data_IF_064412314376
#
_entry.id   IF_064412314376
#
_cell.length_a   1.000
_cell.length_b   1.000
_cell.length_c   1.000
_cell.angle_alpha   90.00
_cell.angle_beta   90.00
_cell.angle_gamma   90.00
#
_symmetry.space_group_name_H-M   'P 1'
#
loop_
_entity.id
_entity.type
_entity.pdbx_description
1 polymer ?
2 non-polymer ?
3 non-polymer ?
4 water ?
#
# COMPACT_ATOMS: atom_id res chain seq x y z
N UNK A 1 0.34 -7.81 -1.64
CA UNK A 1 0.21 -8.91 -0.63
C UNK A 1 -0.79 -9.99 -1.06
N UNK A 2 -1.74 -9.67 -1.93
CA UNK A 2 -2.84 -10.54 -2.39
C UNK A 2 -3.45 -10.01 -3.68
N UNK A 3 -4.50 -10.67 -4.26
CA UNK A 3 -4.96 -10.37 -5.62
C UNK A 3 -5.51 -8.94 -5.85
N UNK A 4 -5.96 -8.28 -4.78
CA UNK A 4 -6.41 -6.88 -4.84
C UNK A 4 -5.23 -5.96 -5.09
N UNK A 5 -4.17 -6.15 -4.31
CA UNK A 5 -2.92 -5.38 -4.47
C UNK A 5 -2.28 -5.70 -5.82
N UNK A 6 -2.39 -6.94 -6.29
CA UNK A 6 -1.89 -7.34 -7.63
C UNK A 6 -2.55 -6.52 -8.76
N UNK A 7 -3.87 -6.42 -8.75
CA UNK A 7 -4.60 -5.64 -9.78
C UNK A 7 -4.20 -4.16 -9.65
N UNK A 8 -4.19 -3.62 -8.42
CA UNK A 8 -3.85 -2.21 -8.18
C UNK A 8 -2.46 -1.93 -8.76
N UNK A 9 -1.48 -2.81 -8.47
CA UNK A 9 -0.08 -2.60 -8.91
C UNK A 9 -0.01 -2.59 -10.43
N UNK A 10 -0.72 -3.49 -11.06
CA UNK A 10 -0.75 -3.60 -12.55
C UNK A 10 -1.27 -2.30 -13.19
N UNK A 11 -2.26 -1.68 -12.57
CA UNK A 11 -2.77 -0.35 -13.04
C UNK A 11 -1.72 0.71 -12.77
N UNK A 12 -1.12 0.76 -11.56
CA UNK A 12 -0.15 1.84 -11.25
C UNK A 12 1.05 1.78 -12.17
N UNK A 13 1.53 0.57 -12.49
CA UNK A 13 2.85 0.44 -13.19
C UNK A 13 2.70 0.87 -14.65
N UNK A 14 1.52 0.86 -15.25
CA UNK A 14 1.38 1.15 -16.69
C UNK A 14 0.46 2.34 -16.97
N UNK A 15 -0.47 2.68 -16.05
CA UNK A 15 -1.56 3.62 -16.39
C UNK A 15 -1.54 4.85 -15.49
N UNK A 16 -0.42 5.18 -14.83
CA UNK A 16 -0.36 6.43 -14.02
C UNK A 16 0.85 7.26 -14.43
N UNK A 17 0.69 8.57 -14.22
CA UNK A 17 1.79 9.55 -14.37
C UNK A 17 1.68 10.47 -13.17
N UNK A 18 2.74 11.18 -12.90
CA UNK A 18 2.69 12.27 -11.87
C UNK A 18 2.36 13.57 -12.59
N UNK A 19 1.20 14.15 -12.27
CA UNK A 19 0.77 15.44 -12.86
C UNK A 19 1.07 16.55 -11.86
N UNK A 20 1.60 17.67 -12.34
CA UNK A 20 1.87 18.85 -11.48
C UNK A 20 1.19 20.07 -12.10
N UNK A 21 0.27 20.69 -11.34
CA UNK A 21 -0.36 21.98 -11.69
C UNK A 21 0.15 23.02 -10.67
N UNK A 22 -0.38 24.24 -10.78
CA UNK A 22 -0.10 25.31 -9.78
C UNK A 22 -0.71 24.99 -8.42
N UNK A 23 -1.62 24.00 -8.34
CA UNK A 23 -2.32 23.62 -7.10
C UNK A 23 -1.74 22.33 -6.51
N UNK A 24 -0.63 21.81 -7.06
CA UNK A 24 0.11 20.68 -6.45
C UNK A 24 0.47 19.52 -7.40
N UNK A 25 1.05 18.47 -6.82
CA UNK A 25 1.31 17.17 -7.47
C UNK A 25 0.14 16.23 -7.22
N UNK A 26 -0.30 15.53 -8.26
CA UNK A 26 -1.45 14.59 -8.21
C UNK A 26 -1.07 13.29 -8.91
N UNK A 27 -1.54 12.18 -8.35
CA UNK A 27 -1.66 10.92 -9.11
C UNK A 27 -2.63 11.20 -10.25
N UNK A 28 -2.28 10.77 -11.46
CA UNK A 28 -3.14 10.98 -12.65
C UNK A 28 -3.25 9.64 -13.38
N UNK A 29 -4.49 9.19 -13.52
CA UNK A 29 -4.81 7.93 -14.24
C UNK A 29 -4.94 8.18 -15.74
N UNK A 30 -4.10 7.50 -16.53
CA UNK A 30 -4.30 7.43 -17.99
C UNK A 30 -5.27 6.34 -18.36
N UNK A 31 -6.24 6.64 -19.25
CA UNK A 31 -7.36 5.71 -19.54
C UNK A 31 -7.20 5.06 -20.93
N UNK A 32 -6.85 5.83 -21.95
CA UNK A 32 -6.64 5.28 -23.31
C UNK A 32 -6.03 6.42 -24.13
N UNK A 33 -5.33 6.05 -25.21
CA UNK A 33 -4.73 7.04 -26.16
C UNK A 33 -3.96 8.07 -25.31
N UNK A 34 -4.24 9.38 -25.45
CA UNK A 34 -3.51 10.41 -24.64
C UNK A 34 -4.50 11.04 -23.65
N UNK A 35 -5.53 10.30 -23.26
CA UNK A 35 -6.66 10.80 -22.40
C UNK A 35 -6.42 10.29 -20.96
N UNK A 36 -6.42 11.23 -20.02
CA UNK A 36 -6.24 10.92 -18.59
C UNK A 36 -7.30 11.66 -17.76
N UNK A 37 -7.34 11.37 -16.47
CA UNK A 37 -8.27 12.04 -15.53
C UNK A 37 -7.50 12.57 -14.33
N UNK A 38 -8.09 13.59 -13.70
CA UNK A 38 -7.50 14.24 -12.50
C UNK A 38 -8.65 14.91 -11.76
N UNK A 39 -8.59 15.10 -10.43
CA UNK A 39 -9.65 15.87 -9.77
C UNK A 39 -9.74 17.30 -10.33
N UNK A 40 -10.99 17.78 -10.46
CA UNK A 40 -11.23 19.15 -11.01
C UNK A 40 -10.54 20.24 -10.17
N UNK A 41 -10.43 20.05 -8.87
CA UNK A 41 -9.73 21.02 -7.97
C UNK A 41 -8.22 21.13 -8.30
N UNK A 42 -7.66 20.28 -9.14
CA UNK A 42 -6.26 20.47 -9.64
C UNK A 42 -6.14 21.70 -10.52
N UNK A 43 -7.25 22.25 -11.04
CA UNK A 43 -7.30 23.48 -11.87
C UNK A 43 -6.35 23.37 -13.06
N UNK A 44 -6.59 22.39 -13.94
CA UNK A 44 -5.71 22.18 -15.12
C UNK A 44 -5.79 23.41 -16.03
N UNK A 45 -4.66 23.89 -16.54
CA UNK A 45 -4.62 25.01 -17.49
C UNK A 45 -4.19 24.56 -18.86
N UNK A 46 -3.53 25.46 -19.59
CA UNK A 46 -3.09 25.24 -20.98
C UNK A 46 -1.83 24.37 -21.00
N UNK A 47 -1.06 24.39 -19.90
CA UNK A 47 0.22 23.66 -19.70
C UNK A 47 0.15 22.91 -18.37
N UNK A 48 0.68 21.69 -18.36
CA UNK A 48 0.76 20.83 -17.15
C UNK A 48 2.12 20.11 -17.17
N UNK A 49 2.68 19.74 -16.01
CA UNK A 49 3.91 18.92 -15.98
C UNK A 49 3.49 17.47 -15.81
N UNK A 50 4.03 16.58 -16.65
CA UNK A 50 3.73 15.12 -16.63
C UNK A 50 5.08 14.42 -16.39
N UNK A 51 5.29 13.86 -15.20
CA UNK A 51 6.61 13.25 -14.86
C UNK A 51 7.69 14.31 -15.09
N UNK A 52 7.44 15.56 -14.66
CA UNK A 52 8.37 16.72 -14.69
C UNK A 52 8.73 17.17 -16.12
N UNK A 53 7.92 16.83 -17.12
CA UNK A 53 8.07 17.26 -18.54
C UNK A 53 6.93 18.26 -18.85
N UNK A 54 7.29 19.45 -19.31
CA UNK A 54 6.32 20.48 -19.75
C UNK A 54 5.49 19.95 -20.91
N UNK A 55 4.17 19.91 -20.75
CA UNK A 55 3.23 19.24 -21.70
C UNK A 55 2.04 20.18 -21.99
N UNK A 56 1.77 20.37 -23.27
CA UNK A 56 0.59 21.15 -23.67
C UNK A 56 -0.66 20.33 -23.40
N UNK A 57 -1.68 21.01 -22.89
CA UNK A 57 -3.03 20.40 -22.71
C UNK A 57 -3.83 20.65 -24.01
N UNK A 58 -4.22 19.58 -24.70
CA UNK A 58 -4.95 19.71 -25.98
C UNK A 58 -6.43 19.97 -25.70
N UNK A 59 -6.96 19.45 -24.60
CA UNK A 59 -8.38 19.65 -24.19
C UNK A 59 -8.51 19.34 -22.70
N UNK A 60 -9.38 20.04 -21.99
CA UNK A 60 -9.68 19.72 -20.58
C UNK A 60 -11.17 19.97 -20.37
N UNK A 61 -11.88 18.98 -19.84
CA UNK A 61 -13.35 19.12 -19.65
C UNK A 61 -13.69 18.70 -18.22
N UNK A 62 -14.15 19.67 -17.43
CA UNK A 62 -14.64 19.44 -16.06
C UNK A 62 -16.04 18.87 -16.14
N UNK A 63 -16.22 17.61 -15.80
CA UNK A 63 -17.53 16.92 -16.01
C UNK A 63 -18.55 17.39 -14.98
N UNK A 64 -19.82 17.49 -15.45
CA UNK A 64 -20.99 17.74 -14.58
C UNK A 64 -22.09 16.76 -15.01
N UNK A 65 -22.97 16.35 -14.10
CA UNK A 65 -24.09 15.47 -14.51
C UNK A 65 -25.17 16.31 -15.21
N UNK A 66 -26.22 15.61 -15.66
CA UNK A 66 -27.31 16.30 -16.39
C UNK A 66 -28.23 17.04 -15.41
N UNK A 67 -28.01 16.98 -14.08
CA UNK A 67 -28.58 18.03 -13.16
C UNK A 67 -27.67 19.29 -13.13
N UNK A 68 -26.56 19.33 -13.88
CA UNK A 68 -25.59 20.45 -13.92
C UNK A 68 -24.97 20.52 -12.52
N UNK A 69 -24.70 19.35 -11.94
CA UNK A 69 -24.01 19.23 -10.62
C UNK A 69 -22.57 18.72 -10.85
N UNK A 70 -21.61 19.35 -10.16
CA UNK A 70 -20.17 18.99 -10.21
C UNK A 70 -20.00 17.46 -10.05
N UNK A 71 -19.15 16.81 -10.88
CA UNK A 71 -18.72 15.41 -10.61
C UNK A 71 -17.28 15.32 -10.09
N UNK A 72 -16.52 16.40 -10.13
CA UNK A 72 -15.14 16.52 -9.62
C UNK A 72 -14.14 15.76 -10.48
N UNK A 73 -14.54 15.30 -11.68
CA UNK A 73 -13.60 14.64 -12.63
C UNK A 73 -13.30 15.67 -13.72
N UNK A 74 -12.04 15.88 -14.02
CA UNK A 74 -11.64 16.55 -15.28
C UNK A 74 -10.96 15.54 -16.21
N UNK A 75 -11.39 15.50 -17.46
CA UNK A 75 -10.81 14.64 -18.50
C UNK A 75 -9.84 15.52 -19.24
N UNK A 76 -8.60 15.06 -19.34
CA UNK A 76 -7.52 15.85 -19.98
C UNK A 76 -6.98 15.08 -21.18
N UNK A 77 -6.85 15.74 -22.34
CA UNK A 77 -6.08 15.15 -23.44
C UNK A 77 -4.72 15.83 -23.48
N UNK A 78 -3.66 15.03 -23.40
CA UNK A 78 -2.25 15.50 -23.26
C UNK A 78 -1.55 15.49 -24.63
N UNK A 79 -0.74 16.50 -24.91
CA UNK A 79 0.15 16.52 -26.12
C UNK A 79 1.41 15.71 -25.83
N UNK A 80 1.23 14.41 -25.61
CA UNK A 80 2.28 13.45 -25.22
C UNK A 80 2.62 12.59 -26.45
N UNK A 81 3.87 12.11 -26.54
CA UNK A 81 4.34 11.34 -27.69
C UNK A 81 4.08 9.85 -27.54
N UNK A 82 3.24 9.43 -26.59
CA UNK A 82 3.07 8.01 -26.28
C UNK A 82 1.64 7.81 -25.77
N UNK A 83 1.00 6.71 -26.16
CA UNK A 83 -0.34 6.36 -25.68
C UNK A 83 -0.31 5.53 -24.41
N UNK A 84 -1.37 5.64 -23.60
CA UNK A 84 -1.64 4.75 -22.45
C UNK A 84 -2.18 3.43 -22.99
N UNK A 85 -1.87 2.36 -22.28
CA UNK A 85 -2.63 1.08 -22.44
C UNK A 85 -4.12 1.40 -22.30
N UNK A 86 -4.96 0.85 -23.16
CA UNK A 86 -6.41 1.06 -23.08
C UNK A 86 -6.96 0.22 -21.93
N UNK A 87 -7.44 0.87 -20.86
CA UNK A 87 -8.07 0.18 -19.68
C UNK A 87 -9.56 0.47 -19.59
N UNK A 88 -10.21 0.92 -20.67
CA UNK A 88 -11.66 1.24 -20.58
C UNK A 88 -12.50 0.01 -20.25
N UNK A 89 -12.05 -1.20 -20.62
CA UNK A 89 -12.84 -2.42 -20.30
C UNK A 89 -12.80 -2.76 -18.80
N UNK A 90 -12.01 -2.07 -17.98
CA UNK A 90 -12.01 -2.26 -16.51
C UNK A 90 -12.93 -1.23 -15.81
N UNK A 91 -13.62 -0.38 -16.56
CA UNK A 91 -14.46 0.69 -15.95
C UNK A 91 -15.87 0.13 -15.78
N UNK A 92 -16.52 0.38 -14.64
CA UNK A 92 -17.92 0.01 -14.44
C UNK A 92 -18.86 0.75 -15.38
N UNK A 93 -19.95 0.07 -15.74
CA UNK A 93 -20.97 0.73 -16.56
C UNK A 93 -21.97 1.52 -15.71
N UNK A 94 -22.18 1.12 -14.44
CA UNK A 94 -23.26 1.74 -13.60
C UNK A 94 -22.73 2.13 -12.22
N UNK A 95 -23.47 3.01 -11.54
CA UNK A 95 -23.22 3.39 -10.14
C UNK A 95 -23.41 2.13 -9.27
N UNK A 96 -22.54 1.90 -8.30
CA UNK A 96 -22.55 0.64 -7.52
C UNK A 96 -21.80 0.82 -6.21
N UNK A 97 -22.05 -0.08 -5.26
CA UNK A 97 -21.22 -0.32 -4.05
C UNK A 97 -20.26 -1.47 -4.35
N UNK A 98 -19.17 -1.55 -3.60
CA UNK A 98 -18.06 -2.51 -3.82
C UNK A 98 -17.55 -3.06 -2.49
N UNK A 99 -17.02 -4.27 -2.52
CA UNK A 99 -16.23 -4.77 -1.37
C UNK A 99 -14.73 -4.74 -1.70
N UNK A 100 -13.93 -4.56 -0.65
CA UNK A 100 -12.48 -4.89 -0.61
C UNK A 100 -11.76 -4.07 -1.69
N UNK A 101 -11.82 -2.76 -1.58
CA UNK A 101 -11.12 -1.86 -2.52
C UNK A 101 -9.73 -1.47 -2.00
N UNK A 102 -8.87 -1.06 -2.93
CA UNK A 102 -7.50 -0.54 -2.69
C UNK A 102 -7.47 0.86 -3.28
N UNK A 103 -6.88 1.78 -2.53
CA UNK A 103 -6.53 3.15 -2.98
C UNK A 103 -5.02 3.18 -3.20
N UNK A 104 -4.60 3.55 -4.42
CA UNK A 104 -3.17 3.53 -4.81
C UNK A 104 -2.72 4.92 -5.25
N UNK A 105 -1.57 5.35 -4.73
CA UNK A 105 -1.02 6.73 -4.94
C UNK A 105 0.41 6.61 -5.39
N UNK A 106 0.82 7.47 -6.31
CA UNK A 106 2.23 7.56 -6.72
C UNK A 106 2.57 9.03 -6.97
N UNK A 107 3.27 9.65 -6.00
CA UNK A 107 3.78 11.05 -6.14
C UNK A 107 5.22 11.08 -5.61
N UNK A 108 5.91 12.22 -5.81
CA UNK A 108 7.22 12.50 -5.11
C UNK A 108 7.14 12.21 -3.61
N UNK A 109 6.08 12.66 -2.94
CA UNK A 109 5.87 12.55 -1.47
C UNK A 109 5.50 11.10 -1.08
N UNK A 110 4.64 10.47 -1.88
CA UNK A 110 4.06 9.12 -1.55
C UNK A 110 4.26 8.17 -2.72
N UNK A 111 5.49 7.68 -2.99
CA UNK A 111 5.74 6.70 -4.05
C UNK A 111 5.32 5.29 -3.63
N UNK A 112 4.71 4.56 -4.60
CA UNK A 112 4.43 3.12 -4.40
C UNK A 112 3.58 2.92 -3.15
N UNK A 113 2.58 3.77 -2.93
CA UNK A 113 1.66 3.70 -1.79
C UNK A 113 0.39 2.95 -2.13
N UNK A 114 -0.01 1.95 -1.33
CA UNK A 114 -1.23 1.14 -1.52
C UNK A 114 -1.95 1.06 -0.19
N UNK A 115 -3.24 1.32 -0.15
CA UNK A 115 -4.05 1.35 1.11
C UNK A 115 -5.25 0.44 0.92
N UNK A 116 -5.42 -0.62 1.74
CA UNK A 116 -6.66 -1.39 1.70
C UNK A 116 -7.75 -0.62 2.46
N UNK A 117 -8.72 -0.09 1.74
CA UNK A 117 -9.75 0.82 2.35
C UNK A 117 -11.00 0.05 2.73
N UNK A 118 -11.18 -1.18 2.26
CA UNK A 118 -12.30 -2.05 2.60
C UNK A 118 -13.53 -1.72 1.78
N UNK A 119 -14.67 -1.71 2.45
CA UNK A 119 -16.00 -1.59 1.80
C UNK A 119 -16.21 -0.18 1.25
N UNK A 120 -16.72 -0.08 0.04
CA UNK A 120 -17.00 1.21 -0.63
C UNK A 120 -18.51 1.39 -0.83
N UNK A 121 -19.07 2.46 -0.26
CA UNK A 121 -20.51 2.81 -0.34
C UNK A 121 -20.74 3.77 -1.51
N UNK A 122 -21.82 3.53 -2.25
CA UNK A 122 -22.38 4.52 -3.19
C UNK A 122 -23.04 5.59 -2.34
N UNK A 123 -22.30 6.60 -1.98
CA UNK A 123 -22.71 7.67 -1.02
C UNK A 123 -23.65 8.65 -1.73
N UNK A 124 -23.30 9.01 -2.96
CA UNK A 124 -24.11 9.93 -3.81
C UNK A 124 -23.73 11.37 -3.59
N UNK A 125 -24.62 12.13 -2.94
CA UNK A 125 -24.39 13.59 -2.75
C UNK A 125 -23.36 13.83 -1.64
N UNK A 126 -22.45 14.76 -1.90
CA UNK A 126 -21.49 15.30 -0.92
C UNK A 126 -21.30 16.79 -1.19
N UNK A 127 -21.32 17.56 -0.10
CA UNK A 127 -20.83 18.96 -0.11
C UNK A 127 -19.33 18.93 0.04
N UNK A 128 -18.62 18.94 -1.07
CA UNK A 128 -17.16 18.73 -1.12
C UNK A 128 -16.47 20.08 -1.16
N UNK A 129 -15.88 20.51 -0.04
CA UNK A 129 -15.23 21.84 0.01
C UNK A 129 -16.20 22.96 -0.32
N UNK A 130 -17.47 22.86 0.07
CA UNK A 130 -18.48 23.88 -0.28
C UNK A 130 -19.18 23.65 -1.63
N UNK A 131 -18.75 22.67 -2.46
CA UNK A 131 -19.34 22.47 -3.80
C UNK A 131 -20.25 21.24 -3.81
N UNK A 132 -21.57 21.36 -4.08
CA UNK A 132 -22.45 20.19 -4.21
C UNK A 132 -21.88 19.27 -5.31
N UNK A 133 -21.71 18.02 -4.97
CA UNK A 133 -21.00 17.02 -5.83
C UNK A 133 -21.83 15.75 -5.85
N UNK A 134 -21.98 15.12 -7.01
CA UNK A 134 -22.71 13.83 -7.13
C UNK A 134 -21.75 12.67 -7.44
N UNK A 135 -22.31 11.45 -7.42
CA UNK A 135 -21.58 10.18 -7.75
C UNK A 135 -20.35 9.97 -6.87
N UNK A 136 -20.45 10.27 -5.59
CA UNK A 136 -19.34 10.07 -4.63
C UNK A 136 -19.40 8.67 -4.05
N UNK A 137 -18.24 8.04 -4.02
CA UNK A 137 -17.97 6.77 -3.31
C UNK A 137 -17.35 7.10 -1.97
N UNK A 138 -17.68 6.34 -0.92
CA UNK A 138 -17.08 6.61 0.42
C UNK A 138 -16.46 5.35 0.99
N UNK A 139 -15.32 5.52 1.65
CA UNK A 139 -14.62 4.42 2.38
C UNK A 139 -14.15 4.95 3.72
N UNK A 140 -14.07 4.04 4.68
CA UNK A 140 -13.80 4.39 6.09
C UNK A 140 -12.31 4.29 6.28
N UNK A 141 -11.56 5.19 5.66
CA UNK A 141 -10.11 5.30 5.92
C UNK A 141 -9.76 6.78 6.05
N UNK A 142 -8.90 7.14 7.05
CA UNK A 142 -8.44 8.51 7.28
C UNK A 142 -7.36 8.95 6.29
N UNK A 143 -7.82 9.20 5.07
CA UNK A 143 -6.99 9.72 3.95
C UNK A 143 -6.54 11.16 4.23
N UNK A 144 -5.42 11.57 3.61
CA UNK A 144 -4.69 12.82 3.92
C UNK A 144 -4.33 13.53 2.64
N UNK A 145 -4.04 14.84 2.77
CA UNK A 145 -3.44 15.66 1.71
C UNK A 145 -2.31 14.85 1.06
N UNK A 146 -2.25 14.91 -0.27
CA UNK A 146 -1.28 14.12 -1.06
C UNK A 146 -1.92 12.91 -1.74
N UNK A 147 -3.11 12.46 -1.32
CA UNK A 147 -3.73 11.24 -1.90
C UNK A 147 -4.73 11.58 -3.00
N UNK A 148 -5.04 12.86 -3.24
CA UNK A 148 -6.03 13.20 -4.31
C UNK A 148 -5.49 12.77 -5.67
N UNK A 149 -6.39 12.21 -6.48
CA UNK A 149 -6.08 11.61 -7.78
C UNK A 149 -5.73 10.14 -7.61
N UNK A 150 -5.60 9.66 -6.37
CA UNK A 150 -5.28 8.24 -6.11
C UNK A 150 -6.31 7.36 -6.78
N UNK A 151 -5.91 6.19 -7.25
CA UNK A 151 -6.83 5.32 -8.01
C UNK A 151 -7.49 4.33 -7.06
N UNK A 152 -8.80 4.22 -7.15
CA UNK A 152 -9.58 3.21 -6.37
C UNK A 152 -9.92 2.03 -7.27
N UNK A 153 -9.48 0.82 -6.87
CA UNK A 153 -9.70 -0.41 -7.66
C UNK A 153 -10.30 -1.50 -6.77
N UNK A 154 -10.99 -2.41 -7.41
CA UNK A 154 -11.21 -3.77 -6.84
C UNK A 154 -10.54 -4.71 -7.84
N UNK A 155 -10.46 -6.01 -7.54
CA UNK A 155 -9.97 -7.01 -8.52
C UNK A 155 -10.79 -6.86 -9.80
N UNK A 156 -10.13 -6.54 -10.91
CA UNK A 156 -10.75 -6.46 -12.23
C UNK A 156 -11.46 -5.16 -12.49
N UNK A 157 -11.61 -4.22 -11.51
CA UNK A 157 -12.30 -2.92 -11.83
C UNK A 157 -11.58 -1.68 -11.28
N UNK A 158 -11.51 -0.67 -12.14
CA UNK A 158 -11.04 0.70 -11.80
C UNK A 158 -12.29 1.54 -11.57
N UNK A 159 -12.59 1.89 -10.30
CA UNK A 159 -13.97 2.38 -9.99
C UNK A 159 -14.00 3.88 -9.67
N UNK A 160 -12.88 4.53 -9.39
CA UNK A 160 -12.93 5.96 -8.99
C UNK A 160 -11.55 6.57 -8.79
N UNK A 161 -11.53 7.88 -8.53
CA UNK A 161 -10.29 8.62 -8.17
C UNK A 161 -10.60 9.42 -6.91
N UNK A 162 -9.68 9.36 -5.93
CA UNK A 162 -9.79 10.02 -4.61
C UNK A 162 -9.88 11.54 -4.79
N UNK A 163 -10.87 12.18 -4.14
CA UNK A 163 -11.07 13.65 -4.31
C UNK A 163 -11.16 14.36 -2.96
N UNK A 164 -11.26 13.65 -1.83
CA UNK A 164 -11.24 14.37 -0.54
C UNK A 164 -11.50 13.49 0.66
N UNK A 165 -11.63 14.10 1.84
CA UNK A 165 -11.80 13.32 3.08
C UNK A 165 -12.26 14.23 4.18
N UNK A 166 -12.76 13.67 5.28
CA UNK A 166 -13.19 14.50 6.45
C UNK A 166 -12.35 14.19 7.69
N UNK A 167 -11.20 13.56 7.55
CA UNK A 167 -10.37 13.06 8.66
C UNK A 167 -10.64 11.63 9.07
N UNK A 168 -11.88 11.13 8.97
CA UNK A 168 -12.28 9.73 9.30
C UNK A 168 -12.62 8.91 8.04
N UNK A 169 -13.31 9.56 7.10
CA UNK A 169 -13.74 8.96 5.80
C UNK A 169 -12.99 9.60 4.62
N UNK A 170 -12.86 8.81 3.55
CA UNK A 170 -12.32 9.26 2.25
C UNK A 170 -13.41 9.17 1.21
N UNK A 171 -13.29 10.00 0.19
CA UNK A 171 -14.32 10.16 -0.87
C UNK A 171 -13.64 10.11 -2.25
N UNK A 172 -14.26 9.32 -3.15
CA UNK A 172 -13.78 9.21 -4.55
C UNK A 172 -14.90 9.61 -5.49
N UNK A 173 -14.57 10.20 -6.62
CA UNK A 173 -15.51 10.40 -7.76
C UNK A 173 -15.53 9.13 -8.58
N UNK A 174 -16.74 8.68 -8.93
CA UNK A 174 -16.91 7.48 -9.79
C UNK A 174 -16.24 7.70 -11.12
N UNK A 175 -15.64 6.63 -11.62
CA UNK A 175 -15.36 6.52 -13.08
C UNK A 175 -16.39 5.57 -13.70
N UNK A 176 -17.00 6.03 -14.76
CA UNK A 176 -17.97 5.26 -15.54
C UNK A 176 -17.45 5.10 -16.98
N UNK A 177 -17.70 3.93 -17.56
CA UNK A 177 -17.34 3.64 -18.97
C UNK A 177 -17.87 4.72 -19.93
N UNK A 178 -19.08 5.23 -19.69
CA UNK A 178 -19.71 6.24 -20.57
C UNK A 178 -18.94 7.58 -20.62
N UNK A 179 -18.07 7.86 -19.66
CA UNK A 179 -17.28 9.11 -19.73
C UNK A 179 -16.25 9.08 -20.89
N UNK A 180 -15.89 7.91 -21.44
CA UNK A 180 -14.68 7.74 -22.30
C UNK A 180 -14.99 7.04 -23.62
N UNK A 181 -16.24 7.17 -24.08
CA UNK A 181 -16.66 6.67 -25.42
C UNK A 181 -16.13 7.67 -26.48
N UNK A 182 -15.81 7.17 -27.67
CA UNK A 182 -15.12 7.91 -28.76
C UNK A 182 -15.64 7.44 -30.12
N UNK B 2 5.12 11.76 6.13
CA UNK B 2 6.25 12.61 6.64
C UNK B 2 7.60 11.93 6.45
N UNK B 3 8.49 11.96 7.47
CA UNK B 3 9.71 11.16 7.45
C UNK B 3 9.42 9.66 7.63
N UNK B 4 8.16 9.30 7.95
CA UNK B 4 7.74 7.89 8.07
C UNK B 4 7.98 7.12 6.78
N UNK B 5 7.67 7.72 5.62
CA UNK B 5 7.92 7.11 4.27
C UNK B 5 9.40 6.99 3.93
N UNK B 6 10.19 8.04 4.20
CA UNK B 6 11.67 8.00 4.08
C UNK B 6 12.23 6.84 4.92
N UNK B 7 11.81 6.74 6.18
CA UNK B 7 12.31 5.70 7.11
C UNK B 7 11.99 4.29 6.56
N UNK B 8 10.76 4.07 6.15
CA UNK B 8 10.29 2.77 5.61
C UNK B 8 11.14 2.42 4.38
N UNK B 9 11.36 3.39 3.48
CA UNK B 9 12.20 3.13 2.26
C UNK B 9 13.66 2.81 2.60
N UNK B 10 14.25 3.49 3.61
CA UNK B 10 15.66 3.33 4.03
C UNK B 10 15.88 1.91 4.60
N UNK B 11 14.90 1.43 5.36
CA UNK B 11 14.90 0.04 5.89
C UNK B 11 14.68 -0.99 4.76
N UNK B 12 13.71 -0.73 3.88
CA UNK B 12 13.47 -1.58 2.66
C UNK B 12 14.78 -1.73 1.89
N UNK B 13 15.38 -0.62 1.48
CA UNK B 13 16.53 -0.62 0.54
C UNK B 13 17.73 -1.42 1.08
N UNK B 14 18.09 -1.32 2.35
CA UNK B 14 19.31 -1.97 2.84
C UNK B 14 19.05 -3.23 3.66
N UNK B 15 17.87 -3.35 4.27
CA UNK B 15 17.63 -4.41 5.30
C UNK B 15 16.54 -5.43 4.90
N UNK B 16 15.98 -5.42 3.70
CA UNK B 16 14.88 -6.34 3.31
C UNK B 16 15.31 -7.17 2.10
N UNK B 17 15.23 -8.51 2.23
CA UNK B 17 15.54 -9.50 1.16
C UNK B 17 14.30 -10.34 0.90
N UNK B 18 14.28 -11.04 -0.24
CA UNK B 18 13.20 -12.00 -0.57
C UNK B 18 13.65 -13.38 -0.10
N UNK B 19 12.93 -13.98 0.85
CA UNK B 19 13.27 -15.32 1.35
C UNK B 19 12.27 -16.30 0.73
N UNK B 20 12.75 -17.45 0.24
CA UNK B 20 11.84 -18.44 -0.36
C UNK B 20 12.08 -19.78 0.35
N UNK B 21 11.04 -20.25 1.02
CA UNK B 21 11.02 -21.58 1.71
C UNK B 21 10.21 -22.55 0.83
N UNK B 22 10.02 -23.77 1.35
CA UNK B 22 9.09 -24.76 0.76
C UNK B 22 7.71 -24.15 0.55
N UNK B 23 7.31 -23.16 1.36
CA UNK B 23 5.96 -22.53 1.33
C UNK B 23 5.85 -21.38 0.31
N UNK B 24 6.96 -20.88 -0.19
CA UNK B 24 7.01 -19.80 -1.19
C UNK B 24 7.73 -18.59 -0.63
N UNK B 25 7.32 -17.39 -1.07
CA UNK B 25 8.16 -16.18 -0.86
C UNK B 25 7.61 -15.36 0.31
N UNK B 26 8.56 -14.85 1.08
CA UNK B 26 8.31 -14.03 2.28
C UNK B 26 9.23 -12.81 2.29
N UNK B 27 8.68 -11.67 2.70
CA UNK B 27 9.49 -10.48 3.03
C UNK B 27 10.35 -10.77 4.25
N UNK B 28 11.65 -10.71 4.12
CA UNK B 28 12.55 -11.07 5.26
C UNK B 28 13.29 -9.79 5.67
N UNK B 29 13.37 -9.53 6.98
CA UNK B 29 14.20 -8.44 7.57
C UNK B 29 15.54 -8.96 8.09
N UNK B 30 16.64 -8.46 7.51
CA UNK B 30 17.97 -8.63 8.11
C UNK B 30 18.21 -7.59 9.19
N UNK B 31 18.70 -8.05 10.33
CA UNK B 31 18.81 -7.23 11.56
C UNK B 31 20.26 -6.81 11.84
N UNK B 32 21.19 -7.73 11.73
CA UNK B 32 22.66 -7.49 11.92
C UNK B 32 23.43 -8.71 11.51
N UNK B 33 24.72 -8.55 11.18
CA UNK B 33 25.58 -9.71 10.83
C UNK B 33 24.88 -10.56 9.77
N UNK B 34 24.70 -11.88 10.03
CA UNK B 34 23.94 -12.74 9.07
C UNK B 34 22.65 -13.20 9.77
N UNK B 35 22.12 -12.36 10.65
CA UNK B 35 20.90 -12.67 11.45
C UNK B 35 19.69 -11.95 10.86
N UNK B 36 18.64 -12.70 10.53
CA UNK B 36 17.40 -12.16 9.93
C UNK B 36 16.18 -12.77 10.65
N UNK B 37 15.01 -12.21 10.40
CA UNK B 37 13.73 -12.72 10.96
C UNK B 37 12.72 -12.96 9.85
N UNK B 38 11.84 -13.92 10.13
CA UNK B 38 10.77 -14.35 9.17
C UNK B 38 9.65 -14.91 10.05
N UNK B 39 8.38 -14.88 9.63
CA UNK B 39 7.32 -15.53 10.41
C UNK B 39 7.58 -17.02 10.58
N UNK B 40 7.21 -17.57 11.73
CA UNK B 40 7.44 -19.00 12.03
C UNK B 40 6.64 -19.85 11.01
N UNK B 41 5.48 -19.38 10.56
CA UNK B 41 4.67 -20.16 9.57
C UNK B 41 5.37 -20.33 8.23
N UNK B 42 6.51 -19.65 7.97
CA UNK B 42 7.29 -19.85 6.74
C UNK B 42 7.93 -21.24 6.63
N UNK B 43 8.03 -21.95 7.76
CA UNK B 43 8.58 -23.34 7.86
C UNK B 43 10.00 -23.36 7.26
N UNK B 44 10.90 -22.60 7.87
CA UNK B 44 12.31 -22.54 7.44
C UNK B 44 12.95 -23.94 7.62
N UNK B 45 13.65 -24.39 6.60
CA UNK B 45 14.34 -25.69 6.63
C UNK B 45 15.83 -25.52 6.75
N UNK B 46 16.56 -26.49 6.20
CA UNK B 46 18.05 -26.48 6.26
C UNK B 46 18.60 -25.51 5.21
N UNK B 47 17.84 -25.32 4.13
CA UNK B 47 18.22 -24.48 2.96
C UNK B 47 17.09 -23.50 2.71
N UNK B 48 17.45 -22.27 2.35
CA UNK B 48 16.50 -21.21 1.97
C UNK B 48 17.08 -20.48 0.75
N UNK B 49 16.21 -19.86 -0.04
CA UNK B 49 16.66 -18.97 -1.13
C UNK B 49 16.57 -17.52 -0.64
N UNK B 50 17.66 -16.77 -0.84
CA UNK B 50 17.76 -15.33 -0.44
C UNK B 50 18.02 -14.56 -1.75
N UNK B 51 17.03 -13.79 -2.21
CA UNK B 51 17.08 -13.16 -3.56
C UNK B 51 17.50 -14.21 -4.60
N UNK B 52 16.86 -15.37 -4.58
CA UNK B 52 16.98 -16.47 -5.59
C UNK B 52 18.33 -17.19 -5.45
N UNK B 53 19.11 -16.92 -4.41
CA UNK B 53 20.39 -17.62 -4.14
C UNK B 53 20.19 -18.73 -3.09
N UNK B 54 20.42 -19.99 -3.46
CA UNK B 54 20.47 -21.13 -2.51
C UNK B 54 21.42 -20.81 -1.36
N UNK B 55 20.94 -20.86 -0.10
CA UNK B 55 21.67 -20.39 1.11
C UNK B 55 21.45 -21.37 2.25
N UNK B 56 22.53 -21.92 2.81
CA UNK B 56 22.42 -22.76 4.03
C UNK B 56 21.91 -21.91 5.19
N UNK B 57 20.92 -22.42 5.91
CA UNK B 57 20.50 -21.85 7.23
C UNK B 57 21.30 -22.53 8.34
N UNK B 58 22.20 -21.81 8.95
CA UNK B 58 23.09 -22.38 10.00
C UNK B 58 22.31 -22.63 11.29
N UNK B 59 21.32 -21.79 11.59
CA UNK B 59 20.54 -21.90 12.84
C UNK B 59 19.16 -21.31 12.58
N UNK B 60 18.13 -21.90 13.16
CA UNK B 60 16.75 -21.35 13.14
C UNK B 60 16.18 -21.52 14.55
N UNK B 61 15.65 -20.44 15.10
CA UNK B 61 15.03 -20.41 16.45
C UNK B 61 13.59 -19.89 16.35
N UNK B 62 12.62 -20.76 16.61
CA UNK B 62 11.18 -20.39 16.65
C UNK B 62 10.93 -19.77 18.03
N UNK B 63 10.87 -18.44 18.11
CA UNK B 63 10.90 -17.76 19.41
C UNK B 63 9.64 -18.07 20.24
N UNK B 64 9.87 -18.23 21.54
CA UNK B 64 8.80 -18.33 22.58
C UNK B 64 9.21 -17.47 23.77
N UNK B 65 8.24 -16.95 24.51
CA UNK B 65 8.54 -16.09 25.69
C UNK B 65 8.70 -16.94 26.95
N UNK B 66 8.91 -16.28 28.07
CA UNK B 66 9.22 -16.96 29.36
C UNK B 66 7.98 -17.64 29.94
N UNK B 67 6.78 -17.38 29.40
CA UNK B 67 5.56 -18.18 29.71
C UNK B 67 5.52 -19.46 28.85
N UNK B 68 6.54 -19.65 27.99
CA UNK B 68 6.60 -20.79 27.04
C UNK B 68 5.44 -20.66 26.03
N UNK B 69 5.18 -19.44 25.57
CA UNK B 69 4.14 -19.16 24.56
C UNK B 69 4.79 -18.68 23.25
N UNK B 70 4.25 -19.19 22.15
CA UNK B 70 4.71 -18.80 20.79
C UNK B 70 4.73 -17.29 20.64
N UNK B 71 5.76 -16.78 19.92
CA UNK B 71 5.81 -15.35 19.43
C UNK B 71 5.69 -15.23 17.92
N UNK B 72 5.72 -16.34 17.18
CA UNK B 72 5.52 -16.41 15.72
C UNK B 72 6.67 -15.71 14.95
N UNK B 73 7.81 -15.46 15.60
CA UNK B 73 9.05 -14.97 14.93
C UNK B 73 10.03 -16.11 14.92
N UNK B 74 10.65 -16.38 13.78
CA UNK B 74 11.83 -17.27 13.71
C UNK B 74 13.06 -16.43 13.37
N UNK B 75 14.08 -16.55 14.22
CA UNK B 75 15.39 -15.90 13.98
C UNK B 75 16.24 -16.90 13.21
N UNK B 76 16.84 -16.48 12.10
CA UNK B 76 17.74 -17.36 11.31
C UNK B 76 19.15 -16.76 11.29
N UNK B 77 20.15 -17.63 11.23
CA UNK B 77 21.56 -17.29 10.93
C UNK B 77 21.91 -17.88 9.58
N UNK B 78 22.29 -17.05 8.61
CA UNK B 78 22.43 -17.47 7.20
C UNK B 78 23.92 -17.66 6.87
N UNK B 79 24.26 -18.70 6.10
CA UNK B 79 25.62 -18.93 5.55
C UNK B 79 25.79 -18.08 4.28
N UNK B 80 26.08 -16.78 4.42
CA UNK B 80 26.29 -15.87 3.24
C UNK B 80 27.34 -14.83 3.60
N UNK B 81 28.07 -14.34 2.57
CA UNK B 81 29.22 -13.42 2.80
C UNK B 81 28.72 -12.05 3.24
N UNK B 82 27.66 -11.55 2.60
CA UNK B 82 27.15 -10.19 2.87
C UNK B 82 26.68 -10.10 4.33
N UNK B 83 27.03 -9.00 4.99
CA UNK B 83 26.55 -8.68 6.34
C UNK B 83 25.39 -7.68 6.23
N UNK B 84 24.38 -7.80 7.07
CA UNK B 84 23.27 -6.82 7.10
C UNK B 84 23.72 -5.56 7.86
N UNK B 85 23.28 -4.39 7.38
CA UNK B 85 23.41 -3.10 8.11
C UNK B 85 22.78 -3.24 9.51
N UNK B 86 23.54 -3.00 10.60
CA UNK B 86 23.00 -3.17 11.98
C UNK B 86 21.88 -2.13 12.19
N UNK B 87 20.67 -2.58 12.55
CA UNK B 87 19.47 -1.75 12.83
C UNK B 87 18.93 -2.07 14.23
N UNK B 88 19.75 -2.71 15.08
CA UNK B 88 19.26 -3.08 16.44
C UNK B 88 18.91 -1.83 17.25
N UNK B 89 19.57 -0.71 16.97
CA UNK B 89 19.25 0.56 17.67
C UNK B 89 17.89 1.11 17.29
N UNK B 90 17.22 0.59 16.24
CA UNK B 90 15.84 1.01 15.90
C UNK B 90 14.76 0.09 16.45
N UNK B 91 15.16 -0.92 17.21
CA UNK B 91 14.18 -1.88 17.81
C UNK B 91 13.68 -1.33 19.13
N UNK B 92 12.36 -1.35 19.39
CA UNK B 92 11.80 -0.98 20.70
C UNK B 92 12.33 -1.88 21.82
N UNK B 93 12.55 -1.25 22.98
CA UNK B 93 13.02 -1.96 24.19
C UNK B 93 11.82 -2.61 24.89
N UNK B 94 10.64 -2.00 24.76
CA UNK B 94 9.41 -2.44 25.48
C UNK B 94 8.23 -2.56 24.50
N UNK B 95 7.16 -3.23 24.96
CA UNK B 95 5.87 -3.34 24.24
C UNK B 95 5.21 -1.96 24.27
N UNK B 96 4.52 -1.58 23.20
CA UNK B 96 3.92 -0.24 23.09
C UNK B 96 2.85 -0.22 22.00
N UNK B 97 2.03 0.84 22.03
CA UNK B 97 1.11 1.26 20.95
C UNK B 97 1.86 2.28 20.08
N UNK B 98 1.45 2.45 18.83
CA UNK B 98 2.11 3.39 17.89
C UNK B 98 1.10 4.07 16.98
N UNK B 99 1.51 5.22 16.42
CA UNK B 99 0.71 5.91 15.38
C UNK B 99 1.48 5.93 14.06
N UNK B 100 0.74 6.00 12.97
CA UNK B 100 1.27 6.41 11.66
C UNK B 100 2.25 5.34 11.15
N UNK B 101 1.89 4.06 11.27
CA UNK B 101 2.79 2.97 10.88
C UNK B 101 2.68 2.68 9.36
N UNK B 102 3.74 2.14 8.81
CA UNK B 102 3.82 1.68 7.40
C UNK B 102 4.24 0.21 7.41
N UNK B 103 3.57 -0.57 6.59
CA UNK B 103 3.87 -1.99 6.32
C UNK B 103 4.53 -2.05 4.94
N UNK B 104 5.75 -2.59 4.88
CA UNK B 104 6.59 -2.60 3.65
C UNK B 104 6.83 -4.03 3.16
N UNK B 105 6.26 -4.32 1.98
CA UNK B 105 6.21 -5.67 1.35
C UNK B 105 7.28 -5.72 0.27
N UNK B 106 8.01 -6.84 0.19
CA UNK B 106 9.01 -6.99 -0.88
C UNK B 106 9.09 -8.46 -1.29
N UNK B 107 8.49 -8.80 -2.42
CA UNK B 107 8.63 -10.17 -3.03
C UNK B 107 8.81 -10.02 -4.54
N UNK B 108 8.96 -11.15 -5.21
CA UNK B 108 9.07 -11.11 -6.70
C UNK B 108 7.78 -10.56 -7.30
N UNK B 109 6.65 -10.90 -6.71
CA UNK B 109 5.29 -10.47 -7.17
C UNK B 109 5.01 -9.03 -6.78
N UNK B 110 5.52 -8.59 -5.61
CA UNK B 110 5.17 -7.27 -4.99
C UNK B 110 6.47 -6.58 -4.62
N UNK B 111 7.25 -6.09 -5.59
CA UNK B 111 8.50 -5.43 -5.29
C UNK B 111 8.26 -4.03 -4.71
N UNK B 112 9.00 -3.67 -3.69
CA UNK B 112 8.92 -2.25 -3.20
C UNK B 112 7.47 -1.73 -3.05
N UNK B 113 6.57 -2.37 -2.27
CA UNK B 113 5.17 -1.95 -1.98
C UNK B 113 5.03 -1.41 -0.54
N UNK B 114 4.53 -0.20 -0.36
CA UNK B 114 4.36 0.48 0.96
C UNK B 114 2.87 0.64 1.29
N UNK B 115 2.46 0.08 2.43
CA UNK B 115 1.04 0.07 2.86
C UNK B 115 0.88 0.81 4.17
N UNK B 116 0.41 2.09 4.16
CA UNK B 116 0.14 2.85 5.37
C UNK B 116 -0.98 2.09 6.07
N UNK B 117 -0.75 1.75 7.34
CA UNK B 117 -1.76 0.99 8.14
C UNK B 117 -2.37 1.92 9.19
N UNK B 118 -1.62 2.95 9.60
CA UNK B 118 -2.06 3.95 10.60
C UNK B 118 -1.85 3.45 12.01
N UNK B 119 -2.94 3.45 12.79
CA UNK B 119 -2.86 3.23 14.24
C UNK B 119 -2.57 1.75 14.52
N UNK B 120 -1.57 1.52 15.34
CA UNK B 120 -1.14 0.16 15.80
C UNK B 120 -1.41 0.02 17.31
N UNK B 121 -2.19 -0.99 17.68
CA UNK B 121 -2.48 -1.33 19.10
C UNK B 121 -1.60 -2.48 19.59
N UNK B 122 -1.05 -2.38 20.80
CA UNK B 122 -0.58 -3.53 21.60
C UNK B 122 -1.80 -4.43 21.90
N UNK B 123 -2.05 -5.45 21.10
CA UNK B 123 -3.27 -6.30 21.17
C UNK B 123 -3.00 -7.42 22.19
N UNK B 124 -1.78 -7.95 22.16
CA UNK B 124 -1.24 -8.98 23.08
C UNK B 124 -1.56 -10.40 22.63
N UNK B 125 -2.48 -11.07 23.34
CA UNK B 125 -2.81 -12.50 23.09
C UNK B 125 -3.68 -12.63 21.84
N UNK B 126 -3.34 -13.60 20.98
CA UNK B 126 -4.10 -14.00 19.78
C UNK B 126 -3.98 -15.52 19.61
N UNK B 127 -5.12 -16.16 19.36
CA UNK B 127 -5.12 -17.56 18.91
C UNK B 127 -4.91 -17.56 17.39
N UNK B 128 -3.67 -17.76 16.96
CA UNK B 128 -3.29 -17.63 15.54
C UNK B 128 -3.22 -19.02 14.89
N UNK B 129 -4.23 -19.38 14.07
CA UNK B 129 -4.27 -20.72 13.41
C UNK B 129 -4.33 -21.86 14.42
N UNK B 130 -4.95 -21.61 15.57
CA UNK B 130 -5.04 -22.60 16.65
C UNK B 130 -3.87 -22.60 17.61
N UNK B 131 -2.87 -21.73 17.41
CA UNK B 131 -1.71 -21.61 18.33
C UNK B 131 -1.81 -20.34 19.18
N UNK B 132 -1.85 -20.46 20.52
CA UNK B 132 -1.78 -19.32 21.43
C UNK B 132 -0.47 -18.54 21.20
N UNK B 133 -0.61 -17.22 21.00
CA UNK B 133 0.49 -16.33 20.57
C UNK B 133 0.46 -15.06 21.39
N UNK B 134 1.65 -14.58 21.77
CA UNK B 134 1.79 -13.35 22.55
C UNK B 134 2.40 -12.22 21.71
N UNK B 135 2.34 -11.01 22.27
CA UNK B 135 3.04 -9.79 21.79
C UNK B 135 2.59 -9.48 20.36
N UNK B 136 1.31 -9.58 20.09
CA UNK B 136 0.71 -9.23 18.78
C UNK B 136 0.37 -7.74 18.76
N UNK B 137 0.81 -7.08 17.69
CA UNK B 137 0.34 -5.73 17.29
C UNK B 137 -0.81 -5.84 16.31
N UNK B 138 -1.83 -4.96 16.38
CA UNK B 138 -3.00 -5.03 15.51
C UNK B 138 -3.23 -3.66 14.84
N UNK B 139 -3.60 -3.73 13.57
CA UNK B 139 -4.04 -2.59 12.70
C UNK B 139 -5.23 -2.99 11.85
N UNK B 140 -6.03 -2.00 11.42
CA UNK B 140 -7.06 -2.25 10.41
C UNK B 140 -6.38 -2.78 9.16
N UNK B 141 -6.97 -3.78 8.52
CA UNK B 141 -6.48 -4.45 7.28
C UNK B 141 -7.63 -5.18 6.61
N UNK B 142 -8.59 -4.43 6.01
CA UNK B 142 -9.81 -5.01 5.42
C UNK B 142 -9.58 -5.57 4.01
N UNK B 143 -8.85 -6.68 3.96
CA UNK B 143 -8.38 -7.36 2.73
C UNK B 143 -7.99 -8.77 3.21
N UNK B 144 -8.09 -9.74 2.31
CA UNK B 144 -7.57 -11.11 2.57
C UNK B 144 -6.23 -11.17 1.85
N UNK B 145 -5.18 -10.83 2.57
CA UNK B 145 -3.76 -10.92 2.15
C UNK B 145 -3.27 -12.38 2.24
N UNK B 146 -2.29 -12.72 1.39
CA UNK B 146 -1.53 -13.97 1.48
C UNK B 146 -0.50 -13.96 2.61
N UNK B 147 0.43 -14.89 2.54
CA UNK B 147 1.37 -15.26 3.63
C UNK B 147 2.61 -14.35 3.67
N UNK B 148 2.89 -13.58 2.62
CA UNK B 148 4.26 -13.11 2.37
C UNK B 148 4.72 -12.12 3.46
N UNK B 149 3.78 -11.46 4.10
CA UNK B 149 4.07 -10.51 5.20
C UNK B 149 4.92 -9.31 4.77
N UNK B 150 5.63 -8.71 5.73
CA UNK B 150 6.22 -7.39 5.53
C UNK B 150 6.68 -6.77 6.82
N UNK B 151 7.41 -5.70 6.70
CA UNK B 151 8.06 -5.06 7.86
C UNK B 151 7.21 -3.87 8.29
N UNK B 152 6.94 -3.74 9.58
CA UNK B 152 6.12 -2.63 10.12
C UNK B 152 7.04 -1.59 10.80
N UNK B 153 6.96 -0.34 10.32
CA UNK B 153 7.81 0.77 10.84
C UNK B 153 6.96 1.95 11.22
N UNK B 154 7.53 2.75 12.11
CA UNK B 154 7.06 4.12 12.41
C UNK B 154 8.22 5.05 12.13
N UNK B 155 8.06 6.35 12.30
CA UNK B 155 9.23 7.25 12.29
C UNK B 155 10.17 6.81 13.40
N UNK B 156 11.34 6.34 13.04
CA UNK B 156 12.46 6.07 13.94
C UNK B 156 12.49 4.67 14.50
N UNK B 157 11.48 3.82 14.23
CA UNK B 157 11.48 2.46 14.85
C UNK B 157 11.03 1.36 13.88
N UNK B 158 11.68 0.22 14.03
CA UNK B 158 11.24 -1.03 13.35
C UNK B 158 10.48 -1.88 14.38
N UNK B 159 9.16 -1.93 14.28
CA UNK B 159 8.31 -2.37 15.45
C UNK B 159 7.84 -3.81 15.30
N UNK B 160 7.79 -4.40 14.09
CA UNK B 160 7.24 -5.76 13.98
C UNK B 160 7.29 -6.28 12.57
N UNK B 161 6.91 -7.55 12.41
CA UNK B 161 6.75 -8.18 11.07
C UNK B 161 5.34 -8.76 11.01
N UNK B 162 4.69 -8.58 9.86
CA UNK B 162 3.29 -9.04 9.63
C UNK B 162 3.22 -10.58 9.65
N UNK B 163 2.34 -11.12 10.49
CA UNK B 163 2.23 -12.60 10.62
C UNK B 163 0.83 -13.14 10.27
N UNK B 164 -0.20 -12.32 10.16
CA UNK B 164 -1.52 -12.87 9.77
C UNK B 164 -2.61 -11.82 9.76
N UNK B 165 -3.86 -12.26 9.71
CA UNK B 165 -5.00 -11.34 9.70
C UNK B 165 -6.30 -12.10 9.61
N UNK B 166 -7.43 -11.42 9.88
CA UNK B 166 -8.77 -12.06 9.97
C UNK B 166 -9.74 -11.43 8.96
N UNK B 167 -9.23 -10.79 7.89
CA UNK B 167 -10.01 -10.14 6.80
C UNK B 167 -10.49 -8.74 7.14
N UNK B 168 -10.45 -8.34 8.41
CA UNK B 168 -10.77 -7.00 8.95
C UNK B 168 -9.54 -6.38 9.63
N UNK B 169 -8.77 -7.20 10.36
CA UNK B 169 -7.61 -6.71 11.13
C UNK B 169 -6.37 -7.43 10.62
N UNK B 170 -5.23 -6.76 10.69
CA UNK B 170 -3.90 -7.32 10.42
C UNK B 170 -3.10 -7.42 11.71
N UNK B 171 -2.22 -8.42 11.77
CA UNK B 171 -1.48 -8.76 13.01
C UNK B 171 0.00 -8.88 12.70
N UNK B 172 0.83 -8.24 13.51
CA UNK B 172 2.28 -8.31 13.43
C UNK B 172 2.84 -8.82 14.76
N UNK B 173 3.91 -9.60 14.71
CA UNK B 173 4.70 -9.99 15.88
C UNK B 173 5.63 -8.83 16.23
N UNK B 174 5.68 -8.44 17.51
CA UNK B 174 6.60 -7.38 17.97
C UNK B 174 8.04 -7.79 17.73
N UNK B 175 8.91 -6.84 17.35
CA UNK B 175 10.35 -7.02 17.44
C UNK B 175 10.81 -6.21 18.68
N UNK B 176 11.60 -6.84 19.53
CA UNK B 176 12.20 -6.21 20.74
C UNK B 176 13.70 -6.31 20.67
N UNK B 177 14.37 -5.29 21.22
CA UNK B 177 15.85 -5.20 21.23
C UNK B 177 16.42 -6.42 21.93
N UNK B 178 15.73 -6.87 23.00
CA UNK B 178 16.26 -8.00 23.81
C UNK B 178 16.29 -9.32 23.03
N UNK B 179 15.63 -9.44 21.87
CA UNK B 179 15.70 -10.70 21.10
C UNK B 179 17.06 -10.94 20.43
N UNK B 180 17.85 -9.85 20.29
CA UNK B 180 19.06 -9.83 19.46
C UNK B 180 20.31 -9.38 20.24
N UNK B 181 20.20 -9.14 21.54
CA UNK B 181 21.37 -8.73 22.38
C UNK B 181 22.33 -9.91 22.57
X LIG C 1 18.51 -17.47 22.21
X LIG C 1 14.99 -15.30 22.82
X LIG C 1 13.73 -15.84 23.00
X LIG C 1 12.77 -15.19 23.76
X LIG C 1 16.04 -17.46 22.38
X LIG C 1 17.27 -18.13 21.80
X LIG C 1 17.28 -15.40 21.82
X LIG C 1 10.60 -13.66 25.05
X LIG C 1 11.90 -13.22 25.43
X LIG C 1 12.17 -11.81 25.46
X LIG C 1 12.27 -13.88 27.02
X LIG C 1 13.09 -13.98 24.36
X LIG C 1 15.28 -14.07 23.42
X LIG C 1 14.33 -13.41 24.19
X LIG C 1 15.97 -16.02 22.10
X LIG C 1 18.34 -16.08 22.64
X LIG D 1 19.87 -13.58 18.00
X LIG D 1 20.55 -14.78 17.36
X LIG D 1 21.03 -12.27 17.85
X LIG D 1 20.01 -13.83 19.75
#
# INVERSE_FOLDING_TARGET
>A
MGPGFDFAQAIMKKNTVIARTEKGEFTMLGVYDRVAVIPTHASVGEIIYINDVETRVLDACALRDLTDTNLEITIVKLDRNQKFRDIRHFLPRCEDDYNDAVLSVHTSKFPNMYIPVGQVTNYGFLNLGGTPTHRILMYNFPTRAGQCGGVVTTTGKVIGIHVGGNGAQGFAAMLLHSYFTD
>B
MGPGFDFAQAIMKKNTVIARTEKGEFTMLGVYDRVAVIPTHASVGEIIYINDVETRVLDACALRDLTDTNLEITIVKLDRNQKFRDIRHFLPRCEDDYNDAVLSVHTSKFPNMYIPVGQVTNYGFLNLGGTPTHRILMYNFPTRAGQCGGVVTTTGKVIGIHVGGNGAQGFAAMLLHSYFTD
>C hetero
1 US7 N1 C4 C5 C6 C7 C8 C10 O1 S O C C1 C3 C2 N C9
>D hetero
1 DMS S O C1 C2
#
